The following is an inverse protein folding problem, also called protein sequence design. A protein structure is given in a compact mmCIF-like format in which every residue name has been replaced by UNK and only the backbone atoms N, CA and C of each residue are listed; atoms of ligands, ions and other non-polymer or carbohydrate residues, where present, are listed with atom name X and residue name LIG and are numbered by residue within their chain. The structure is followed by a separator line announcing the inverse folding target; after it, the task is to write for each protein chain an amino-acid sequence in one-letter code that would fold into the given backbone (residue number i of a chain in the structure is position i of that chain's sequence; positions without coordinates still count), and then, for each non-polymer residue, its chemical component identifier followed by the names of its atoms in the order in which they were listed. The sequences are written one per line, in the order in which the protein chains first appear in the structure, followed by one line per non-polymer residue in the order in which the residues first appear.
data_IF_912483475858
#
_entry.id   IF_912483475858
#
_cell.length_a   1.000
_cell.length_b   1.000
_cell.length_c   1.000
_cell.angle_alpha   90.00
_cell.angle_beta   90.00
_cell.angle_gamma   90.00
#
_symmetry.space_group_name_H-M   'P 1'
#
loop_
_entity.id
_entity.type
_entity.pdbx_description
1 polymer ?
#
# COMPACT_ATOMS: atom_id res chain seq x y z
N UNK A 1 15.05 -0.66 5.13
CA UNK A 1 14.65 -0.47 5.94
C UNK A 1 13.75 -1.79 5.73
N UNK A 2 13.75 -3.04 6.82
CA UNK A 2 12.46 -4.56 6.23
C UNK A 2 11.50 -4.12 7.33
N UNK A 3 9.79 -3.67 6.29
CA UNK A 3 8.69 -3.26 7.59
C UNK A 3 8.64 -4.58 7.77
N UNK A 4 8.65 -5.85 7.41
CA UNK A 4 8.10 -7.22 8.00
C UNK A 4 8.81 -7.44 9.35
N UNK A 5 9.87 -6.71 9.56
CA UNK A 5 11.07 -7.28 11.26
C UNK A 5 10.78 -6.44 11.88
N UNK A 6 9.76 -5.25 11.78
CA UNK A 6 8.83 -4.01 13.11
C UNK A 6 7.87 -4.71 13.70
N UNK A 7 7.86 -4.52 14.74
CA UNK A 7 6.75 -4.77 15.64
C UNK A 7 5.33 -3.99 15.07
N UNK A 8 4.36 -4.88 15.02
CA UNK A 8 2.98 -4.43 14.38
C UNK A 8 2.44 -3.04 14.85
N UNK A 9 2.82 -2.97 15.85
CA UNK A 9 2.28 -1.57 16.36
C UNK A 9 3.12 -0.20 15.87
N UNK A 10 4.48 -0.53 15.65
CA UNK A 10 5.08 0.53 14.85
C UNK A 10 4.73 0.62 13.40
N UNK A 11 4.63 -0.44 12.92
CA UNK A 11 4.37 -0.68 11.31
C UNK A 11 2.77 0.17 11.36
N UNK A 12 1.79 -0.19 12.16
CA UNK A 12 0.56 0.72 12.56
C UNK A 12 0.55 2.47 12.16
N UNK A 13 1.41 2.64 13.02
CA UNK A 13 2.28 4.03 12.95
C UNK A 13 2.26 4.63 12.04
N UNK A 14 3.48 4.26 11.81
CA UNK A 14 4.30 4.07 10.22
C UNK A 14 3.67 4.71 9.17
N UNK A 15 2.28 3.37 8.84
CA UNK A 15 1.29 3.54 7.68
C UNK A 15 0.28 4.45 8.13
N UNK A 16 -0.04 4.69 9.10
CA UNK A 16 -1.10 5.44 9.53
C UNK A 16 -0.80 7.00 9.25
N UNK A 17 0.42 7.53 9.76
CA UNK A 17 0.85 9.01 9.27
C UNK A 17 1.26 8.84 8.07
N UNK A 18 1.49 8.45 7.65
CA UNK A 18 1.39 8.32 5.79
C UNK A 18 -0.23 8.74 5.25
N UNK A 19 -0.81 7.97 5.73
CA UNK A 19 -2.76 8.09 5.58
C UNK A 19 -2.81 9.64 5.96
N UNK A 20 -2.35 9.98 7.03
CA UNK A 20 -3.32 11.03 7.78
C UNK A 20 -2.51 12.46 6.77
N UNK A 21 -0.74 12.45 7.13
CA UNK A 21 -0.28 13.75 6.42
C UNK A 21 -0.63 13.85 4.81
N UNK A 22 -1.52 12.36 3.71
CA UNK A 22 -1.93 12.72 2.19
C UNK A 22 -3.03 13.44 2.39
N UNK A 23 -3.85 13.44 3.36
CA UNK A 23 -5.07 14.14 4.02
C UNK A 23 -6.05 12.65 3.29
N UNK A 24 -5.90 11.66 3.54
CA UNK A 24 -6.18 9.99 3.04
C UNK A 24 -7.66 9.38 3.95
N UNK A 25 -7.33 10.61 5.37
CA UNK A 25 -8.53 9.91 6.27
C UNK A 25 -8.84 10.90 7.26
N UNK A 26 -9.20 10.91 8.11
CA UNK A 26 -9.72 11.95 8.85
C UNK A 26 -8.87 12.12 10.50
N UNK A 27 -9.37 12.86 11.48
CA UNK A 27 -8.73 12.71 12.28
C UNK A 27 -8.29 11.49 13.50
N UNK A 28 -10.35 11.31 13.68
CA UNK A 28 -10.31 10.24 14.67
C UNK A 28 -10.96 8.68 13.53
N UNK A 29 -11.33 9.06 12.60
CA UNK A 29 -11.56 7.78 11.33
C UNK A 29 -10.33 7.23 10.67
N UNK A 30 -10.92 6.27 10.14
CA UNK A 30 -9.69 4.96 9.56
C UNK A 30 -9.04 4.25 10.50
N UNK A 31 -8.77 2.97 10.45
CA UNK A 31 -8.12 2.04 11.21
C UNK A 31 -7.59 1.06 10.47
N UNK A 32 -6.17 0.53 11.40
CA UNK A 32 -5.28 -0.46 10.35
C UNK A 32 -4.89 -1.70 11.75
N UNK A 33 -5.31 -2.66 11.14
CA UNK A 33 -4.57 -3.71 11.75
C UNK A 33 -3.77 -4.58 11.16
N UNK A 34 -3.26 -5.55 11.99
CA UNK A 34 -2.31 -6.10 11.49
C UNK A 34 -2.95 -8.03 12.79
N UNK A 35 -2.88 -8.50 11.58
CA UNK A 35 -2.63 -10.08 12.61
C UNK A 35 -1.15 -10.95 12.16
N UNK A 36 -0.71 -11.20 13.78
CA UNK A 36 0.41 -11.95 13.25
C UNK A 36 0.06 -13.62 13.62
N UNK A 37 1.30 -14.35 13.68
CA UNK A 37 1.23 -15.52 13.39
C UNK A 37 0.17 -16.34 14.82
N UNK A 38 0.61 -16.17 15.79
CA UNK A 38 0.13 -16.18 17.23
C UNK A 38 -1.59 -15.86 17.47
N UNK A 39 -1.85 -15.14 16.00
CA UNK A 39 -3.48 -14.81 16.19
C UNK A 39 -3.79 -13.54 16.77
N UNK A 40 -2.87 -13.05 17.13
CA UNK A 40 -3.34 -11.95 18.45
C UNK A 40 -3.40 -10.43 16.81
N UNK A 41 -4.25 -9.76 17.34
CA UNK A 41 -4.76 -8.49 16.26
C UNK A 41 -4.05 -7.33 16.66
N UNK A 42 -3.49 -6.68 16.98
CA UNK A 42 -2.57 -5.47 16.69
C UNK A 42 -4.03 -4.45 15.99
N UNK A 43 -4.24 -3.54 16.30
CA UNK A 43 -5.07 -2.25 15.78
C UNK A 43 -5.25 -1.25 16.20
N UNK A 44 -5.32 0.09 15.82
CA UNK A 44 -5.95 1.20 16.02
C UNK A 44 -6.21 1.50 16.93
N UNK A 45 -6.62 2.50 17.73
CA UNK A 45 -7.43 2.95 19.02
C UNK A 45 -8.53 3.83 17.94
N UNK A 46 -10.10 3.70 18.58
CA UNK A 46 -10.80 4.57 18.46
C UNK A 46 -10.82 5.62 19.21
N UNK A 47 -11.10 6.63 18.48
CA UNK A 47 -11.08 8.18 18.91
C UNK A 47 -10.02 8.89 19.56
N UNK A 48 -9.24 8.83 18.94
CA UNK A 48 -7.54 9.16 19.25
C UNK A 48 -7.31 9.82 17.99
N UNK A 49 -6.45 10.65 17.88
CA UNK A 49 -6.16 11.52 16.60
C UNK A 49 -5.19 10.67 16.06
N UNK A 50 -5.48 10.72 14.71
CA UNK A 50 -4.22 9.43 14.08
C UNK A 50 -3.20 10.34 13.78
N UNK A 51 -2.84 11.42 13.57
CA UNK A 51 -1.82 11.93 13.64
C UNK A 51 -0.49 12.14 14.54
N UNK A 52 -1.00 12.12 15.73
CA UNK A 52 -0.41 11.67 17.32
C UNK A 52 0.19 10.43 17.99
N UNK A 53 -0.43 9.10 17.03
CA UNK A 53 -0.35 8.11 17.89
C UNK A 53 1.25 7.58 18.09
N UNK A 54 0.91 7.11 18.81
CA UNK A 54 2.29 6.63 19.75
C UNK A 54 1.81 5.12 19.78
N UNK A 55 3.41 3.93 19.92
CA UNK A 55 2.98 2.62 20.25
C UNK A 55 2.59 2.45 21.42
N UNK A 56 2.44 3.26 22.69
CA UNK A 56 1.31 2.81 23.64
C UNK A 56 -0.19 2.92 23.37
N UNK A 57 -0.39 3.46 22.42
CA UNK A 57 -1.76 4.10 21.58
C UNK A 57 -2.48 2.74 21.05
N UNK A 58 -1.75 1.88 20.30
CA UNK A 58 -2.00 0.45 19.78
C UNK A 58 -2.59 -0.12 20.77
N UNK A 59 -3.67 -0.95 19.95
CA UNK A 59 -4.62 -2.23 20.76
C UNK A 59 -4.10 -3.03 20.69
N UNK A 60 -3.80 -4.43 21.32
CA UNK A 60 -3.62 -5.63 21.39
C UNK A 60 -4.92 -6.56 21.58
N UNK A 61 -5.62 -7.40 20.85
CA UNK A 61 -6.10 -8.18 21.28
C UNK A 61 -5.78 -9.58 20.91
N UNK A 62 -5.95 -10.54 21.89
CA UNK A 62 -5.64 -11.81 21.69
C UNK A 62 -6.57 -12.90 21.52
N UNK A 63 -6.20 -13.33 20.90
CA UNK A 63 -7.29 -14.80 19.84
C UNK A 63 -8.58 -14.96 20.99
N UNK A 64 -8.82 -14.97 22.45
CA UNK A 64 -9.95 -14.80 23.46
C UNK A 64 -10.77 -13.55 23.25
N UNK A 65 -10.44 -12.86 22.58
CA UNK A 65 -11.21 -11.87 22.39
C UNK A 65 -10.45 -10.61 23.49
N UNK A 66 -9.78 -10.73 24.41
CA UNK A 66 -9.27 -10.13 25.44
C UNK A 66 -8.44 -8.90 24.92
N UNK A 67 -8.81 -7.71 25.25
CA UNK A 67 -8.01 -6.44 24.97
C UNK A 67 -7.00 -5.77 25.88
N UNK A 68 -5.95 -5.21 25.03
CA UNK A 68 -4.97 -4.97 26.42
C UNK A 68 -4.45 -3.66 25.44
N UNK A 69 -4.32 -2.38 26.36
CA UNK A 69 -3.77 -1.54 25.87
C UNK A 69 -4.40 0.06 26.59
N UNK A 70 -3.90 0.97 26.22
CA UNK A 70 -4.34 2.26 27.02
C UNK A 70 -5.70 2.89 26.52
N UNK A 71 -6.31 2.47 25.57
CA UNK A 71 -7.80 3.24 24.99
C UNK A 71 -8.58 1.77 24.63
N UNK A 72 -10.15 1.98 24.44
CA UNK A 72 -10.50 1.00 23.16
C UNK A 72 -10.26 0.78 22.08
N UNK A 73 -10.25 -0.71 21.53
CA UNK A 73 -10.19 -0.85 19.92
C UNK A 73 -11.09 -0.20 19.28
N UNK A 74 -10.48 0.38 17.94
CA UNK A 74 -11.61 0.72 16.94
C UNK A 74 -12.53 0.41 17.00
N UNK A 75 -13.88 0.75 16.79
CA UNK A 75 -15.58 0.47 16.82
C UNK A 75 -15.38 0.24 15.82
N UNK A 76 -14.65 -0.21 14.57
CA UNK A 76 -14.65 -1.14 13.67
C UNK A 76 -13.73 -2.34 13.57
N UNK A 77 -13.35 -2.56 14.80
CA UNK A 77 -12.89 -3.85 14.84
C UNK A 77 -13.80 -5.34 14.30
N UNK A 78 -15.10 -5.27 14.63
CA UNK A 78 -16.20 -6.76 14.64
C UNK A 78 -15.43 -6.85 12.88
N UNK A 79 -15.48 -5.64 11.74
CA UNK A 79 -15.39 -6.05 10.67
C UNK A 79 -13.99 -6.73 10.31
N UNK A 80 -12.70 -6.21 10.80
CA UNK A 80 -11.62 -6.30 10.35
C UNK A 80 -11.09 -8.28 10.96
N UNK A 81 -12.00 -8.36 12.44
CA UNK A 81 -11.61 -9.73 12.41
C UNK A 81 -12.96 -10.72 11.58
N UNK A 82 -13.86 -10.17 11.37
CA UNK A 82 -14.66 -10.84 9.75
C UNK A 82 -13.97 -10.92 8.71
N UNK A 83 -13.11 -9.92 8.07
CA UNK A 83 -12.11 -9.93 7.33
C UNK A 83 -11.19 -11.16 7.19
N UNK A 84 -10.62 -10.88 8.78
CA UNK A 84 -9.62 -12.01 8.91
C UNK A 84 -10.32 -13.71 8.78
N UNK A 85 -11.23 -13.83 9.33
CA UNK A 85 -12.02 -15.18 9.29
C UNK A 85 -12.31 -15.64 7.96
N UNK A 86 -12.85 -14.96 6.75
CA UNK A 86 -13.28 -15.48 5.42
C UNK A 86 -11.91 -15.36 4.55
N UNK A 87 -11.01 -14.67 4.54
CA UNK A 87 -9.88 -14.76 4.43
C UNK A 87 -8.59 -14.64 5.11
N UNK A 88 -8.48 -16.21 5.51
CA UNK A 88 -7.14 -16.23 6.37
C UNK A 88 -5.38 -16.16 5.82
N UNK A 89 -6.02 -16.27 4.35
CA UNK A 89 -3.96 -15.48 4.07
C UNK A 89 -3.87 -14.16 4.44
N UNK A 90 -4.91 -13.16 4.80
CA UNK A 90 -4.61 -12.17 5.09
C UNK A 90 -3.97 -11.82 6.36
N UNK A 91 -3.51 -10.66 6.57
CA UNK A 91 -2.55 -10.33 7.57
C UNK A 91 -2.82 -9.09 8.56
N UNK A 92 -2.84 -8.24 7.17
CA UNK A 92 -3.76 -6.87 7.68
C UNK A 92 -4.56 -6.65 6.88
N UNK A 93 -5.36 -5.31 7.69
CA UNK A 93 -6.80 -4.82 7.61
C UNK A 93 -6.82 -3.31 7.27
N UNK A 94 -6.24 -2.26 6.00
CA UNK A 94 -6.03 -1.06 5.84
C UNK A 94 -7.62 -0.38 5.90
N UNK A 95 -8.45 -0.02 6.56
CA UNK A 95 -9.28 1.07 6.14
C UNK A 95 -9.04 2.64 6.21
N UNK A 96 -9.32 3.35 5.62
CA UNK A 96 -9.27 4.69 5.41
C UNK A 96 -10.51 5.10 4.40
N UNK A 97 -10.57 7.18 4.70
CA UNK A 97 -11.47 7.59 3.87
C UNK A 97 -10.82 8.46 2.81
N UNK A 98 -10.32 7.67 1.55
CA UNK A 98 -9.72 9.13 1.05
C UNK A 98 -10.29 9.65 -0.31
N UNK A 99 -10.66 10.78 -0.50
CA UNK A 99 -11.31 11.74 -1.35
C UNK A 99 -12.09 10.61 -2.58
N UNK A 100 -11.32 10.36 -3.36
CA UNK A 100 -11.69 9.83 -4.39
C UNK A 100 -12.46 8.21 -4.55
N UNK A 101 -11.86 7.50 -3.51
CA UNK A 101 -12.39 6.23 -3.57
C UNK A 101 -13.90 6.37 -2.59
N UNK A 102 -13.79 7.75 -1.92
CA UNK A 102 -15.14 8.06 -1.18
C UNK A 102 -16.53 8.79 -2.45
N UNK A 103 -15.82 9.60 -3.39
CA UNK A 103 -16.54 9.65 -4.23
C UNK A 103 -17.12 8.46 -5.26
N UNK A 104 -16.32 7.64 -5.54
CA UNK A 104 -16.54 6.43 -6.32
C UNK A 104 -18.14 6.15 -5.67
N UNK A 105 -17.67 5.50 -4.03
CA UNK A 105 -18.49 4.91 -3.69
C UNK A 105 -19.80 5.51 -2.96
N UNK A 106 -20.39 6.98 -3.34
CA UNK A 106 -21.16 8.10 -3.42
C UNK A 106 -22.02 7.69 -4.08
N UNK A 107 -21.20 7.31 -5.27
CA UNK A 107 -22.06 7.42 -6.73
C UNK A 107 -22.18 6.01 -7.01
N UNK A 108 -21.55 5.25 -6.23
CA UNK A 108 -22.14 3.27 -6.30
C UNK A 108 -21.42 2.79 -7.74
N UNK A 109 -20.34 3.30 -7.80
CA UNK A 109 -19.26 2.97 -9.12
C UNK A 109 -17.97 2.85 -8.67
N UNK A 110 -17.43 1.72 -9.26
CA UNK A 110 -15.56 1.63 -8.64
C UNK A 110 -14.81 1.86 -10.17
N UNK A 111 -13.65 2.69 -9.70
CA UNK A 111 -12.70 2.65 -10.17
C UNK A 111 -11.93 1.89 -11.28
N UNK A 112 -11.67 2.17 -12.33
CA UNK A 112 -11.16 1.45 -13.10
C UNK A 112 -9.68 0.63 -12.73
N UNK A 113 -9.46 -0.33 -13.33
CA UNK A 113 -8.18 -0.72 -12.51
C UNK A 113 -7.39 -0.95 -14.29
N UNK A 114 -7.98 -1.01 -15.15
CA UNK A 114 -6.81 -0.62 -16.70
C UNK A 114 -6.72 0.65 -16.93
N UNK A 115 -6.54 1.70 -16.25
CA UNK A 115 -5.92 2.61 -17.03
C UNK A 115 -4.34 2.80 -16.64
N UNK A 116 -3.72 2.57 -15.65
CA UNK A 116 -2.09 2.01 -15.99
C UNK A 116 -1.87 0.97 -15.67
N UNK A 117 -0.86 0.04 -16.05
CA UNK A 117 -0.26 -0.96 -15.47
C UNK A 117 -0.01 -1.08 -14.47
N UNK A 118 0.63 -0.72 -13.52
CA UNK A 118 0.73 -0.35 -12.34
C UNK A 118 -0.54 -0.65 -11.43
N UNK A 119 -1.76 -0.44 -11.71
CA UNK A 119 -2.87 -0.41 -11.11
C UNK A 119 -3.09 -2.09 -11.37
N UNK A 120 -3.51 -2.30 -12.58
CA UNK A 120 -4.05 -3.82 -12.78
C UNK A 120 -3.00 -4.56 -11.87
N UNK A 121 -1.77 -4.28 -12.00
CA UNK A 121 -0.68 -5.13 -11.07
C UNK A 121 -0.91 -5.40 -9.73
N UNK A 122 -1.32 -4.19 -9.18
CA UNK A 122 -0.92 -4.17 -7.56
C UNK A 122 -2.71 -4.25 -7.06
N UNK A 123 -3.68 -4.03 -7.75
CA UNK A 123 -5.02 -3.84 -7.57
C UNK A 123 -5.73 -5.41 -7.91
N UNK A 124 -5.85 -6.16 -7.06
CA UNK A 124 -6.11 -7.38 -7.35
C UNK A 124 -8.03 -7.66 -7.23
N UNK A 125 -9.10 -7.03 -8.21
CA UNK A 125 -10.21 -6.64 -7.73
C UNK A 125 -10.67 -5.83 -7.37
N UNK A 126 -11.69 -5.11 -7.45
CA UNK A 126 -12.39 -3.99 -6.35
C UNK A 126 -14.26 -4.72 -6.43
N UNK A 127 -15.04 -4.48 -5.23
CA UNK A 127 -16.04 -4.85 -5.23
C UNK A 127 -16.74 -3.86 -4.10
N UNK A 128 -18.15 -3.62 -4.22
CA UNK A 128 -18.84 -2.56 -3.14
C UNK A 128 -19.88 -3.11 -2.51
N UNK A 129 -19.23 -2.95 -1.19
CA UNK A 129 -20.50 -3.31 -0.03
C UNK A 129 -21.76 -2.40 -0.33
N UNK A 130 -22.70 -3.16 -0.17
CA UNK A 130 -23.81 -1.88 0.08
C UNK A 130 -24.02 -1.07 1.39
N UNK A 131 -24.22 0.17 1.84
CA UNK A 131 -24.49 0.67 3.04
C UNK A 131 -24.76 -0.12 4.41
N UNK A 132 -24.38 0.38 4.98
CA UNK A 132 -24.95 -0.27 6.25
C UNK A 132 -23.92 1.11 7.49
N UNK A 133 -24.64 0.84 9.01
CA UNK A 133 -24.03 1.12 9.64
C UNK A 133 -22.62 1.37 10.17
N UNK A 134 -21.75 2.17 10.23
CA UNK A 134 -20.44 1.61 10.79
C UNK A 134 -20.27 1.52 11.77
N UNK A 135 -19.11 0.25 12.03
CA UNK A 135 -19.02 -0.18 13.53
C UNK A 135 -19.90 -1.66 13.43
N UNK A 136 -21.07 -1.31 12.92
CA UNK A 136 -22.16 -2.35 13.11
C UNK A 136 -21.62 -4.01 12.93
N UNK A 137 -22.31 -4.73 12.92
CA UNK A 137 -22.10 -6.63 12.68
C UNK A 137 -22.79 -6.55 11.18
N UNK A 138 -23.50 -5.82 11.11
CA UNK A 138 -24.29 -6.15 9.52
C UNK A 138 -23.05 -5.30 8.31
N UNK A 139 -22.55 -4.62 8.86
CA UNK A 139 -21.74 -3.82 8.05
C UNK A 139 -20.32 -4.99 8.00
N UNK A 140 -20.16 -5.38 9.35
CA UNK A 140 -18.78 -6.31 8.68
C UNK A 140 -19.04 -7.64 8.51
N UNK A 141 -20.54 -8.35 7.96
CA UNK A 141 -20.58 -9.14 7.55
C UNK A 141 -20.82 -9.35 5.95
N UNK A 142 -21.31 -8.06 5.13
CA UNK A 142 -21.58 -7.38 3.73
C UNK A 142 -20.03 -7.23 3.55
N UNK A 143 -18.99 -6.99 4.51
CA UNK A 143 -17.42 -6.65 3.91
C UNK A 143 -16.97 -8.46 3.55
N UNK A 144 -17.17 -9.16 4.58
CA UNK A 144 -16.90 -9.99 5.04
C UNK A 144 -17.24 -11.59 4.06
N UNK A 145 -18.41 -11.23 3.36
CA UNK A 145 -19.05 -11.36 1.92
C UNK A 145 -18.64 -11.35 0.93
N UNK A 146 -18.29 -10.11 0.56
CA UNK A 146 -17.34 -9.36 -0.88
C UNK A 146 -16.55 -9.98 -0.76
N UNK A 147 -14.93 -9.86 0.23
CA UNK A 147 -13.82 -10.97 0.40
C UNK A 147 -13.49 -12.01 0.71
N UNK A 148 -14.75 -12.96 0.82
CA UNK A 148 -15.08 -14.12 0.33
C UNK A 148 -14.99 -14.64 -1.10
N UNK A 149 -15.09 -13.44 -2.08
CA UNK A 149 -15.49 -13.73 -3.55
C UNK A 149 -13.96 -13.89 -3.76
N UNK A 150 -12.86 -13.35 -2.88
CA UNK A 150 -11.23 -13.15 -3.70
C UNK A 150 -10.92 -11.88 -4.27
N UNK A 151 -11.99 -10.77 -3.21
CA UNK A 151 -11.25 -9.77 -4.04
C UNK A 151 -10.57 -9.19 -2.40
N UNK A 152 -8.93 -8.13 -2.66
CA UNK A 152 -8.63 -7.51 -1.75
C UNK A 152 -9.31 -6.08 -1.65
N UNK A 153 -9.97 -5.88 -2.00
CA UNK A 153 -10.44 -4.32 -2.29
C UNK A 153 -11.87 -4.22 -2.23
N UNK A 154 -12.53 -3.86 -1.21
CA UNK A 154 -13.99 -3.65 -0.64
C UNK A 154 -14.32 -1.98 -0.78
N UNK A 155 -14.96 -1.34 -1.57
CA UNK A 155 -15.60 0.19 -1.47
C UNK A 155 -16.66 -0.04 -0.27
N UNK A 156 -16.58 1.03 0.36
CA UNK A 156 -17.66 0.89 1.15
C UNK A 156 -18.97 2.04 0.43
N UNK A 157 -20.21 1.61 0.49
CA UNK A 157 -21.08 2.95 -0.07
C UNK A 157 -21.09 4.05 0.93
N UNK A 158 -20.83 5.43 0.41
CA UNK A 158 -21.10 6.40 1.56
C UNK A 158 -20.16 6.44 2.75
N UNK A 159 -19.01 5.69 2.74
CA UNK A 159 -18.33 5.48 3.85
C UNK A 159 -16.50 5.89 3.43
N UNK A 160 -16.22 4.61 2.91
CA UNK A 160 -14.47 4.24 2.93
C UNK A 160 -14.33 3.20 2.25
N UNK A 161 -13.15 2.81 2.10
CA UNK A 161 -12.51 1.47 1.61
C UNK A 161 -11.72 0.52 2.63
N UNK A 162 -12.42 -0.45 2.68
CA UNK A 162 -11.30 -1.93 3.03
C UNK A 162 -10.42 -2.20 2.36
N UNK A 163 -8.92 -3.00 2.32
CA UNK A 163 -8.01 -3.20 1.41
C UNK A 163 -7.62 -4.21 2.53
N UNK A 164 -7.29 -5.29 2.14
CA UNK A 164 -6.38 -6.69 2.88
C UNK A 164 -5.61 -7.02 2.17
N UNK A 165 -4.60 -7.12 2.88
CA UNK A 165 -3.34 -7.63 2.15
C UNK A 165 -2.45 -8.70 3.03
N UNK A 166 -1.68 -9.40 2.86
CA UNK A 166 -0.71 -10.42 3.22
C UNK A 166 0.23 -9.68 3.85
N UNK A 167 0.08 -8.06 4.41
CA UNK A 167 1.00 -7.57 5.00
C UNK A 167 0.58 -6.22 5.07
N UNK A 168 0.67 -5.26 5.96
CA UNK A 168 0.46 -4.19 6.08
C UNK A 168 0.84 -2.77 4.65
N UNK A 169 2.24 -3.28 4.07
CA UNK A 169 3.29 -2.50 3.00
C UNK A 169 2.48 -3.32 1.60
N UNK A 170 1.34 -4.12 1.48
CA UNK A 170 0.92 -5.15 0.64
C UNK A 170 -0.87 -3.96 0.63
N UNK A 171 -1.37 -3.92 1.45
CA UNK A 171 -2.56 -3.06 1.94
C UNK A 171 -2.24 -1.83 1.47
N UNK A 172 -1.20 -1.06 1.94
CA UNK A 172 -0.66 0.54 1.62
C UNK A 172 -0.73 0.61 0.36
N UNK A 173 0.07 -0.36 -0.53
CA UNK A 173 0.54 -0.29 -1.95
C UNK A 173 -0.62 -0.48 -2.86
N UNK A 174 -1.62 -1.20 -2.58
CA UNK A 174 -2.82 -1.57 -2.94
C UNK A 174 -3.82 -0.02 -2.23
N UNK A 175 -4.04 0.54 -1.67
CA UNK A 175 -4.32 2.02 -0.99
C UNK A 175 -4.30 3.38 -2.32
N UNK A 176 -2.67 3.30 -2.07
CA UNK A 176 -2.00 4.28 -2.83
C UNK A 176 -2.18 4.25 -3.79
N UNK A 177 -2.18 2.98 -4.31
CA UNK A 177 -2.07 2.91 -6.08
C UNK A 177 -3.17 3.11 -6.29
N UNK A 178 -4.85 2.58 -5.69
CA UNK A 178 -5.74 2.44 -6.08
C UNK A 178 -6.66 4.44 -6.25
N UNK A 179 -6.20 5.10 -5.05
CA UNK A 179 -6.87 6.44 -4.42
C UNK A 179 -5.91 6.70 -5.73
N UNK A 180 -4.82 7.22 -6.19
CA UNK A 180 -4.19 8.24 -6.67
C UNK A 180 -4.43 7.93 -8.35
N UNK A 181 -5.01 6.48 -8.65
CA UNK A 181 -5.69 6.24 -10.36
C UNK A 181 -7.02 6.68 -10.29
N UNK A 182 -7.78 6.54 -9.27
CA UNK A 182 -9.40 6.91 -8.70
C UNK A 182 -9.34 9.26 -9.12
N UNK A 183 -8.36 9.92 -8.14
CA UNK A 183 -8.57 10.57 -8.25
C UNK A 183 -7.93 11.59 -10.05
N UNK A 184 -7.02 10.48 -10.71
CA UNK A 184 -6.98 10.96 -12.23
C UNK A 184 -8.13 10.29 -13.09
N UNK A 185 -8.69 9.56 -12.87
CA UNK A 185 -9.33 8.73 -13.48
C UNK A 185 -11.00 10.13 -13.29
N UNK A 186 -11.42 10.83 -12.15
CA UNK A 186 -12.13 11.60 -11.69
C UNK A 186 -12.22 12.84 -12.36
N UNK A 187 -10.19 13.12 -12.41
CA UNK A 187 -10.40 14.86 -13.62
C UNK A 187 -10.48 14.03 -14.81
N UNK A 188 -10.15 12.88 -15.34
CA UNK A 188 -10.42 12.67 -16.68
C UNK A 188 -11.51 12.06 -16.96
N UNK A 189 -12.74 11.92 -16.59
CA UNK A 189 -14.13 11.51 -16.67
C UNK A 189 -14.78 13.20 -16.85
N UNK A 190 -14.32 14.44 -16.19
CA UNK A 190 -14.39 15.88 -16.31
C UNK A 190 -14.03 16.32 -17.83
N UNK A 191 -13.18 15.82 -18.07
CA UNK A 191 -12.47 16.12 -19.64
C UNK A 191 -12.82 15.71 -20.43
N UNK A 192 -13.76 14.28 -20.74
CA UNK A 192 -13.99 13.60 -21.84
C UNK A 192 -14.43 11.60 -21.16
N UNK A 193 -14.54 10.97 -22.28
CA UNK A 193 -14.76 9.48 -22.37
C UNK A 193 -13.27 8.80 -22.04
N UNK A 194 -12.74 8.44 -20.85
CA UNK A 194 -11.79 7.80 -20.04
C UNK A 194 -11.49 6.65 -21.16
N UNK A 195 -10.37 6.38 -22.06
CA UNK A 195 -9.81 5.08 -22.51
C UNK A 195 -9.19 4.38 -21.89
N UNK A 196 -9.71 3.28 -20.92
CA UNK A 196 -9.13 2.04 -21.18
C UNK A 196 -7.82 1.38 -21.55
N UNK A 197 -6.70 0.90 -20.51
CA UNK A 197 -5.97 -0.08 -21.23
C UNK A 197 -6.23 -1.23 -21.90
N UNK A 198 -6.02 -2.15 -22.85
CA UNK A 198 -6.78 -3.40 -23.24
C UNK A 198 -5.94 -4.35 -22.31
N UNK A 199 -6.18 -5.78 -22.19
CA UNK A 199 -5.34 -6.38 -22.09
C UNK A 199 -4.40 -6.89 -22.25
N UNK A 200 -3.90 -6.57 -23.59
CA UNK A 200 -2.76 -6.95 -24.11
C UNK A 200 -2.02 -5.52 -24.07
N UNK A 201 -2.59 -4.68 -23.97
CA UNK A 201 -1.70 -3.53 -23.44
C UNK A 201 -1.60 -3.39 -21.77
N UNK A 202 -1.75 -3.91 -21.22
CA UNK A 202 -1.72 -3.94 -19.65
C UNK A 202 -0.65 -5.39 -19.72
N UNK A 203 -0.56 -6.75 -20.13
CA UNK A 203 0.36 -7.80 -20.55
C UNK A 203 1.77 -6.89 -21.25
N UNK A 204 1.77 -6.16 -21.70
CA UNK A 204 3.00 -5.46 -22.51
C UNK A 204 3.60 -4.95 -21.60
N UNK A 205 3.34 -4.44 -20.23
CA UNK A 205 4.28 -3.81 -19.34
C UNK A 205 3.99 -4.68 -18.22
N UNK A 206 3.84 -6.27 -18.61
CA UNK A 206 4.31 -7.48 -18.05
C UNK A 206 5.63 -7.68 -18.08
N UNK A 207 6.29 -7.64 -19.54
CA UNK A 207 7.78 -7.64 -19.73
C UNK A 207 8.29 -8.22 -18.82
N UNK A 208 9.20 -8.92 -18.60
CA UNK A 208 9.73 -9.12 -17.15
C UNK A 208 10.90 -9.35 -17.69
N UNK A 209 11.65 -8.56 -18.12
CA UNK A 209 12.92 -8.17 -19.13
C UNK A 209 13.82 -8.34 -18.08
N UNK A 210 13.20 -7.17 -17.07
CA UNK A 210 14.66 -7.49 -15.64
C UNK A 210 14.11 -7.95 -14.84
N UNK A 211 13.54 -8.82 -14.28
CA UNK A 211 13.26 -10.01 -13.94
C UNK A 211 13.99 -11.20 -14.40
N UNK A 212 14.54 -11.24 -16.02
CA UNK A 212 15.30 -12.45 -16.75
C UNK A 212 16.35 -11.73 -17.03
N UNK A 213 16.88 -10.77 -16.38
CA UNK A 213 18.55 -10.00 -16.20
C UNK A 213 19.05 -11.02 -15.48
N UNK A 214 20.86 -11.03 -16.64
CA UNK A 214 21.59 -12.12 -15.15
C UNK A 214 22.62 -11.98 -14.33
N UNK A 215 22.85 -12.07 -13.35
CA UNK A 215 23.24 -11.46 -12.13
C UNK A 215 24.59 -11.38 -12.32
N UNK A 216 24.88 -10.36 -11.68
CA UNK A 216 26.51 -10.29 -11.57
C UNK A 216 26.98 -9.74 -9.84
N UNK A 217 28.16 -10.22 -9.79
CA UNK A 217 28.35 -9.61 -8.52
C UNK A 217 29.16 -8.10 -8.49
N UNK A 218 28.86 -7.80 -7.53
CA UNK A 218 29.96 -6.39 -7.32
C UNK A 218 30.24 -6.44 -5.87
N UNK A 219 31.68 -6.61 -6.23
CA UNK A 219 32.35 -7.22 -5.18
C UNK A 219 33.22 -5.90 -4.35
N UNK A 220 32.72 -4.58 -5.10
CA UNK A 220 33.40 -3.38 -4.69
C UNK A 220 32.52 -1.91 -5.27
N UNK A 221 32.27 -1.16 -4.15
CA UNK A 221 31.34 0.05 -4.02
C UNK A 221 32.86 1.25 -5.02
N UNK A 222 32.53 2.08 -5.90
CA UNK A 222 33.67 3.41 -6.15
C UNK A 222 33.02 4.26 -5.01
N UNK A 223 33.94 5.58 -5.13
CA UNK A 223 33.38 6.73 -4.40
C UNK A 223 32.29 7.54 -4.88
N UNK A 224 32.53 7.45 -6.08
CA UNK A 224 31.32 8.01 -7.25
C UNK A 224 29.88 7.28 -7.25
N UNK A 225 30.11 5.83 -6.91
CA UNK A 225 28.48 5.09 -7.02
C UNK A 225 28.23 5.33 -5.45
N UNK A 226 29.23 5.18 -4.37
CA UNK A 226 28.13 5.79 -3.10
C UNK A 226 28.18 7.14 -3.06
N UNK A 227 28.40 7.81 -3.43
CA UNK A 227 27.82 9.35 -3.79
C UNK A 227 26.28 9.23 -4.43
N UNK A 228 26.42 8.67 -5.66
CA UNK A 228 25.19 8.26 -6.30
C UNK A 228 24.25 7.79 -5.73
N UNK A 229 23.96 6.65 -5.09
CA UNK A 229 23.55 5.95 -4.18
C UNK A 229 22.65 7.12 -3.48
N UNK A 230 23.57 7.77 -2.61
CA UNK A 230 23.29 8.23 -1.59
C UNK A 230 22.21 10.08 -2.24
N UNK A 231 22.71 10.26 -3.20
CA UNK A 231 21.84 11.31 -3.82
C UNK A 231 20.50 10.37 -4.69
N UNK A 232 20.40 9.62 -4.63
CA UNK A 232 19.09 8.77 -5.24
C UNK A 232 18.53 8.63 -4.04
N UNK A 233 18.41 8.70 -3.14
CA UNK A 233 17.79 7.97 -2.00
C UNK A 233 17.40 8.83 -1.24
N UNK A 234 17.72 10.27 -1.27
CA UNK A 234 17.84 11.77 -1.51
C UNK A 234 16.41 12.44 -2.12
N UNK A 235 16.43 11.97 -3.54
CA UNK A 235 15.98 12.17 -4.61
C UNK A 235 15.06 11.37 -4.19
N UNK A 236 14.57 9.98 -4.26
CA UNK A 236 13.45 9.63 -4.31
C UNK A 236 12.53 9.61 -3.04
N UNK A 237 13.10 9.86 -1.96
CA UNK A 237 12.36 10.22 -0.67
C UNK A 237 11.74 11.32 -0.48
N UNK A 238 12.57 12.34 -1.37
CA UNK A 238 12.12 13.54 -1.31
C UNK A 238 10.90 13.71 -2.40
N UNK A 239 10.74 13.15 -3.24
CA UNK A 239 9.97 13.36 -4.33
C UNK A 239 8.45 11.98 -4.07
N UNK A 240 8.61 10.85 -2.72
CA UNK A 240 7.93 10.59 -2.20
C UNK A 240 7.33 11.51 -1.42
N UNK A 241 7.70 11.85 -0.38
CA UNK A 241 7.18 13.14 0.57
C UNK A 241 6.49 14.19 -0.59
N UNK A 242 7.35 15.14 -1.63
CA UNK A 242 6.32 16.12 -2.18
C UNK A 242 5.22 15.48 -2.75
N UNK A 243 4.95 13.87 -3.11
CA UNK A 243 3.44 13.61 -4.08
C UNK A 243 3.77 13.25 -5.24
N UNK A 244 5.03 13.35 -6.22
CA UNK A 244 5.49 13.43 -7.38
C UNK A 244 5.63 11.69 -7.40
N UNK A 245 5.72 11.15 -6.19
CA UNK A 245 5.79 9.75 -6.40
C UNK A 245 4.77 8.75 -5.52
N UNK A 246 4.24 7.74 -6.05
CA UNK A 246 3.68 6.99 -4.83
C UNK A 246 4.47 5.47 -4.56
N UNK A 247 4.02 4.56 -3.79
CA UNK A 247 4.79 3.17 -3.52
C UNK A 247 5.32 2.34 -4.33
N UNK A 248 4.48 2.52 -5.67
CA UNK A 248 4.33 1.45 -7.30
C UNK A 248 4.82 2.20 -7.80
N UNK A 249 5.13 3.49 -8.10
CA UNK A 249 5.28 4.59 -9.31
C UNK A 249 6.21 5.63 -8.93
N UNK A 250 6.74 5.80 -9.81
CA UNK A 250 8.52 6.78 -9.78
C UNK A 250 9.72 6.35 -9.89
N UNK A 251 10.46 6.22 -10.56
CA UNK A 251 11.62 5.40 -10.75
C UNK A 251 12.44 6.61 -10.84
N UNK A 252 14.09 6.76 -10.61
CA UNK A 252 15.42 7.46 -10.60
C UNK A 252 16.58 6.91 -11.38
N UNK A 253 17.20 7.17 -12.08
CA UNK A 253 18.74 6.21 -12.50
C UNK A 253 19.68 7.65 -12.68
N UNK A 254 20.56 6.80 -12.80
CA UNK A 254 22.00 7.64 -13.24
C UNK A 254 23.09 6.84 -13.56
N UNK A 255 23.74 7.08 -14.70
CA UNK A 255 25.03 6.62 -15.32
C UNK A 255 26.12 7.22 -14.70
N UNK A 256 26.94 5.44 -14.13
CA UNK A 256 28.40 5.72 -13.34
C UNK A 256 29.18 5.70 -15.06
N UNK A 257 30.65 6.49 -14.30
CA UNK A 257 31.41 6.72 -14.86
C UNK A 257 32.43 5.17 -15.95
N UNK A 258 31.87 4.30 -15.45
CA UNK A 258 32.56 2.88 -16.02
C UNK A 258 31.37 2.08 -16.52
N UNK A 259 30.68 3.09 -17.21
CA UNK A 259 29.31 2.35 -17.89
C UNK A 259 27.87 1.85 -17.15
N UNK A 260 28.13 1.18 -15.95
CA UNK A 260 27.16 1.02 -15.44
C UNK A 260 26.07 2.46 -15.12
N UNK A 261 24.62 2.00 -14.60
CA UNK A 261 23.74 2.31 -14.06
C UNK A 261 23.26 2.35 -12.50
N UNK A 262 22.60 2.94 -12.15
CA UNK A 262 22.16 2.96 -10.44
C UNK A 262 20.89 3.01 -10.95
N UNK A 263 19.79 2.11 -10.65
CA UNK A 263 18.75 2.33 -11.11
C UNK A 263 17.89 2.04 -9.79
N UNK A 264 16.54 2.72 -9.17
CA UNK A 264 15.56 2.69 -8.18
C UNK A 264 14.81 1.11 -8.53
N UNK A 265 14.95 0.15 -6.83
CA UNK A 265 14.52 -1.02 -6.90
C UNK A 265 13.15 -1.16 -7.21
N UNK A 266 13.05 -2.49 -7.74
CA UNK A 266 11.18 -2.62 -7.86
C UNK A 266 10.87 -3.32 -6.87
N UNK A 267 10.13 -2.70 -6.34
CA UNK A 267 9.02 -3.53 -5.16
C UNK A 267 9.56 -3.09 -3.57
N UNK A 268 9.68 -2.20 -3.85
CA UNK A 268 10.81 -1.35 -2.65
C UNK A 268 9.74 -0.28 -2.15
N UNK A 269 9.73 0.08 -0.94
CA UNK A 269 8.84 1.42 0.00
C UNK A 269 9.65 2.70 -0.84
N UNK A 270 9.02 3.50 -1.04
CA UNK A 270 9.83 5.11 -1.97
C UNK A 270 10.37 5.52 -0.93
N UNK A 271 9.64 5.38 0.19
CA UNK A 271 9.56 6.32 1.70
C UNK A 271 11.00 5.73 2.23
N UNK A 272 11.33 4.78 1.98
CA UNK A 272 11.98 3.90 3.21
C UNK A 272 13.17 3.02 2.14
N UNK A 273 12.88 3.61 1.44
CA UNK A 273 14.31 2.84 0.89
C UNK A 273 15.68 3.19 1.18
N UNK A 274 16.42 2.90 1.26
CA UNK A 274 17.86 2.66 1.56
C UNK A 274 19.03 2.57 0.27
N UNK A 275 20.57 3.22 0.62
CA UNK A 275 21.76 3.07 -0.18
C UNK A 275 21.99 1.71 -0.41
N UNK A 276 21.39 0.42 0.34
CA UNK A 276 21.83 -0.28 -0.26
C UNK A 276 20.80 -1.21 -0.66
N UNK A 277 19.71 -0.80 -0.86
CA UNK A 277 18.28 -1.20 -1.84
C UNK A 277 18.47 -0.92 -3.40
N UNK A 278 19.19 0.46 -3.93
CA UNK A 278 19.72 0.87 -5.11
C UNK A 278 20.37 -0.16 -5.86
N UNK A 279 19.74 -1.01 -7.24
CA UNK A 279 20.19 -1.55 -8.04
C UNK A 279 21.54 -0.90 -9.27
N UNK A 280 22.38 -1.69 -9.03
CA UNK A 280 23.32 -1.32 -10.32
C UNK A 280 23.16 -2.38 -11.65
N UNK A 281 23.23 -2.03 -12.29
CA UNK A 281 23.10 -2.64 -14.04
C UNK A 281 23.90 -2.42 -14.63
N UNK A 282 24.69 -3.61 -15.24
CA UNK A 282 25.93 -3.08 -16.33
C UNK A 282 25.86 -4.03 -17.08
N UNK A 283 26.38 -4.32 -18.07
CA UNK A 283 26.20 -4.76 -19.68
C UNK A 283 24.40 -5.84 -19.67
N UNK A 284 23.48 -5.63 -19.33
CA UNK A 284 22.20 -6.10 -19.38
C UNK A 284 21.97 -7.38 -18.29
N UNK A 285 22.91 -7.14 -17.46
CA UNK A 285 22.95 -7.88 -15.98
C UNK A 285 22.78 -6.96 -14.24
N UNK A 286 22.24 -7.51 -14.14
CA UNK A 286 21.61 -6.60 -12.49
C UNK A 286 22.46 -7.55 -11.57
N UNK A 287 22.62 -6.20 -10.44
CA UNK A 287 22.88 -6.43 -9.13
C UNK A 287 22.95 -7.65 -8.48
N UNK A 288 23.46 -9.24 -7.72
CA UNK A 288 22.78 -10.07 -7.57
C UNK A 288 21.61 -9.84 -6.27
N UNK A 289 20.76 -10.61 -6.48
CA UNK A 289 19.37 -11.10 -5.05
C UNK A 289 18.30 -9.57 -5.54
N UNK A 290 18.97 -8.31 -6.08
CA UNK A 290 18.20 -7.35 -6.63
C UNK A 290 17.72 -7.62 -8.13
N UNK A 291 16.64 -6.64 -7.73
CA UNK A 291 15.36 -6.63 -9.31
C UNK A 291 15.44 -4.51 -9.63
N UNK A 292 15.64 -4.16 -10.63
CA UNK A 292 15.68 -2.87 -10.89
C UNK A 292 14.23 -2.71 -11.49
N UNK A 293 13.77 -1.63 -10.69
CA UNK A 293 12.18 -0.99 -11.29
C UNK A 293 12.04 -0.97 -13.01
#
# INVERSE_FOLDING_TARGET
MDISLQHPADQLIMIMDRIYRRGMTTTSGGNLSIRDDSGIVWITPAGIDKGTLTRGDIIRVNPDGTTVGAHKPSSELPFHLAVYRARPDLHAVLHAHPNALVAFSIVRKLPSLALFPSVGRTCKGVRLAPYDLPGSKKLGDKIAAEFAEGTDIVLLENHGVVIGGESLFRAFMTFETLESSARLETIARRMGKVRELEPAQLALAETRHHLVMAEIEFNMHTTEELAARRDMVTLIQRSYTQGLFNATNGTYSVKLSDGSMLITPYNKDRAYVQVEDIVRVKDGMKERGKTPS
#
